data_IF_518041612055
#
_entry.id   IF_518041612055
#
_cell.length_a   1.000
_cell.length_b   1.000
_cell.length_c   1.000
_cell.angle_alpha   90.00
_cell.angle_beta   90.00
_cell.angle_gamma   90.00
#
_symmetry.space_group_name_H-M   'P 1'
#
loop_
_entity.id
_entity.type
_entity.pdbx_description
1 polymer ?
#
# COMPACT_ATOMS: atom_id res chain seq x y z
N UNK A 1 8.81 -16.51 -6.76
CA UNK A 1 7.13 -17.26 -6.84
C UNK A 1 6.39 -15.87 -6.93
N UNK A 2 4.84 -15.86 -7.79
CA UNK A 2 3.86 -15.04 -7.55
C UNK A 2 2.95 -15.33 -6.26
N UNK A 3 2.53 -14.03 -5.74
CA UNK A 3 1.83 -14.04 -4.54
C UNK A 3 0.54 -15.20 -4.49
N UNK A 4 0.03 -14.85 -5.81
CA UNK A 4 -1.38 -15.75 -5.66
C UNK A 4 -1.19 -17.36 -5.73
N UNK A 5 0.19 -17.75 -6.59
CA UNK A 5 0.41 -19.02 -6.32
C UNK A 5 0.62 -19.46 -4.47
N UNK A 6 1.31 -18.38 -3.91
CA UNK A 6 1.84 -19.06 -2.48
C UNK A 6 0.18 -19.01 -1.35
N UNK A 7 -0.94 -17.92 -2.00
CA UNK A 7 -1.86 -18.24 -1.32
C UNK A 7 -3.02 -19.13 -1.71
N UNK A 8 -2.60 -19.84 -2.95
CA UNK A 8 -3.26 -21.24 -3.46
C UNK A 8 -2.69 -22.52 -2.54
N UNK A 9 -1.68 -22.47 -2.62
CA UNK A 9 -0.48 -23.16 -1.67
C UNK A 9 -0.87 -22.70 0.36
N UNK A 10 -1.21 -21.82 0.57
CA UNK A 10 -1.80 -21.82 1.51
C UNK A 10 -3.22 -22.11 2.10
N UNK A 11 -3.72 -22.04 1.28
CA UNK A 11 -5.63 -22.73 0.96
C UNK A 11 -4.98 -24.40 1.24
N UNK A 12 -4.36 -25.01 0.22
CA UNK A 12 -4.52 -26.54 0.55
C UNK A 12 -3.54 -26.72 1.47
N UNK A 13 -2.61 -25.84 2.06
CA UNK A 13 -2.07 -26.21 4.04
C UNK A 13 -3.15 -26.17 5.01
N UNK A 14 -3.91 -25.54 4.63
CA UNK A 14 -4.89 -25.05 5.76
C UNK A 14 -5.67 -25.86 5.41
N UNK A 15 -6.58 -26.49 4.68
CA UNK A 15 -7.34 -27.64 4.39
C UNK A 15 -6.69 -28.96 4.95
N UNK A 16 -5.10 -29.08 4.69
CA UNK A 16 -4.56 -30.26 5.29
C UNK A 16 -4.28 -30.12 6.74
N UNK A 17 -4.09 -29.10 7.47
CA UNK A 17 -3.78 -28.87 8.41
C UNK A 17 -5.70 -29.34 8.92
N UNK A 18 -6.96 -28.89 8.78
CA UNK A 18 -8.32 -29.14 9.42
C UNK A 18 -7.93 -30.20 9.22
N UNK A 19 -7.73 -30.91 8.30
CA UNK A 19 -8.18 -32.53 8.31
C UNK A 19 -7.49 -33.48 9.17
N UNK A 20 -6.22 -32.87 9.51
CA UNK A 20 -4.93 -34.12 9.19
C UNK A 20 -4.75 -33.91 11.05
N UNK A 21 -4.88 -32.39 11.60
CA UNK A 21 -4.62 -31.89 13.49
C UNK A 21 -6.05 -31.79 13.57
N UNK A 22 -7.21 -31.00 13.32
CA UNK A 22 -8.11 -30.70 13.77
C UNK A 22 -9.69 -31.73 13.00
N UNK A 23 -9.18 -32.63 12.74
CA UNK A 23 -10.10 -33.41 12.25
C UNK A 23 -11.72 -33.10 11.96
N UNK A 24 -11.45 -31.92 10.85
CA UNK A 24 -12.20 -31.04 10.53
C UNK A 24 -12.43 -31.30 9.46
N UNK A 25 -13.88 -31.07 8.36
CA UNK A 25 -13.17 -30.59 6.64
C UNK A 25 -12.72 -29.94 6.60
N UNK A 26 -12.36 -30.06 4.96
CA UNK A 26 -11.50 -28.69 4.49
C UNK A 26 -12.67 -27.52 3.99
N UNK A 27 -11.88 -26.44 4.27
CA UNK A 27 -12.50 -25.12 3.93
C UNK A 27 -12.46 -24.77 2.55
N UNK A 28 -11.02 -24.77 2.43
CA UNK A 28 -11.00 -23.68 0.93
C UNK A 28 -11.17 -24.89 -0.19
N UNK A 29 -10.91 -26.14 -0.09
CA UNK A 29 -11.00 -27.13 -1.19
C UNK A 29 -10.12 -26.32 -3.04
N UNK A 30 -9.76 -25.48 -2.70
CA UNK A 30 -8.87 -24.15 -3.68
C UNK A 30 -7.87 -25.59 -4.81
N UNK A 31 -8.43 -25.79 -6.27
CA UNK A 31 -7.31 -25.88 -7.07
C UNK A 31 -6.91 -25.39 -7.86
N UNK A 32 -7.24 -23.99 -7.93
CA UNK A 32 -6.88 -23.49 -8.86
C UNK A 32 -7.29 -22.07 -8.73
N UNK A 33 -6.54 -20.77 -9.10
CA UNK A 33 -6.69 -19.45 -8.94
C UNK A 33 -7.98 -18.98 -8.86
N UNK A 34 -8.65 -19.63 -9.70
CA UNK A 34 -9.89 -18.81 -9.89
C UNK A 34 -10.94 -19.43 -8.40
N UNK A 35 -10.45 -20.62 -8.15
CA UNK A 35 -10.79 -21.35 -6.64
C UNK A 35 -10.32 -19.81 -5.28
N UNK A 36 -9.83 -19.66 -5.75
CA UNK A 36 -9.60 -18.33 -4.46
C UNK A 36 -10.42 -17.01 -4.50
N UNK A 37 -10.79 -16.65 -5.88
CA UNK A 37 -11.82 -15.51 -6.07
C UNK A 37 -13.03 -15.45 -5.37
N UNK A 38 -13.28 -14.29 -4.47
CA UNK A 38 -14.61 -14.31 -3.47
C UNK A 38 -13.93 -14.77 -1.71
N UNK A 39 -12.83 -15.58 -1.64
CA UNK A 39 -11.97 -15.68 -0.76
C UNK A 39 -12.01 -14.99 0.36
N UNK A 40 -12.08 -14.73 1.61
CA UNK A 40 -11.88 -13.40 2.58
C UNK A 40 -10.29 -14.07 2.52
N UNK A 41 -9.56 -12.15 2.63
CA UNK A 41 -8.36 -12.46 2.51
C UNK A 41 -8.11 -11.43 3.82
N UNK A 42 -6.73 -11.53 5.01
CA UNK A 42 -6.59 -10.40 5.62
C UNK A 42 -5.43 -9.56 5.16
N UNK A 43 -5.69 -8.39 4.42
CA UNK A 43 -4.29 -7.47 4.48
C UNK A 43 -3.67 -6.29 5.93
N UNK A 44 -2.38 -6.37 5.54
CA UNK A 44 -2.08 -5.91 6.88
C UNK A 44 -0.72 -5.36 6.34
N UNK A 45 -1.01 -3.95 6.85
CA UNK A 45 0.51 -3.22 6.76
C UNK A 45 1.82 -3.42 7.58
N UNK A 46 2.90 -4.31 6.89
CA UNK A 46 4.25 -4.28 7.98
C UNK A 46 4.75 -3.36 9.12
N UNK A 47 5.08 -4.33 9.65
CA UNK A 47 4.71 -3.62 11.49
C UNK A 47 3.91 -3.33 11.82
N UNK A 48 2.96 -3.48 11.77
CA UNK A 48 1.67 -3.00 12.50
C UNK A 48 1.00 -4.80 12.98
N UNK A 49 -0.27 -5.14 13.87
CA UNK A 49 -0.88 -6.09 14.47
C UNK A 49 -2.48 -5.50 13.62
N UNK A 50 -2.97 -4.84 13.01
CA UNK A 50 -4.27 -4.13 12.92
C UNK A 50 -4.70 -5.40 11.27
N UNK A 51 -5.01 -6.28 11.43
CA UNK A 51 -5.26 -6.29 10.07
C UNK A 51 -7.10 -5.68 9.12
N UNK A 52 -7.20 -5.88 8.30
CA UNK A 52 -8.15 -5.67 7.67
C UNK A 52 -8.67 -6.53 6.59
N UNK A 53 -10.29 -6.88 6.97
CA UNK A 53 -10.21 -7.73 5.98
C UNK A 53 -10.68 -7.31 4.34
N UNK A 54 -10.76 -8.05 3.42
CA UNK A 54 -11.06 -7.65 1.98
C UNK A 54 -11.52 -9.15 1.39
N UNK A 55 -12.03 -9.11 0.21
CA UNK A 55 -12.38 -10.34 -0.46
C UNK A 55 -11.64 -9.86 -1.46
N UNK A 56 -10.77 -11.07 -2.21
CA UNK A 56 -10.15 -11.50 -3.83
C UNK A 56 -10.75 -11.02 -4.53
N UNK A 57 -10.74 -9.88 -5.35
CA UNK A 57 -11.79 -9.89 -6.86
C UNK A 57 -11.30 -10.26 -8.20
N UNK A 58 -9.97 -10.39 -8.13
CA UNK A 58 -9.58 -11.36 -9.23
C UNK A 58 -7.84 -10.89 -9.19
N UNK A 59 -7.03 -11.37 -10.28
CA UNK A 59 -5.68 -11.75 -10.11
C UNK A 59 -5.41 -10.50 -11.75
N UNK A 60 -4.02 -10.26 -11.50
CA UNK A 60 -3.00 -9.61 -12.33
C UNK A 60 -1.95 -9.70 -12.52
N UNK A 61 -1.21 -9.22 -13.62
CA UNK A 61 0.01 -9.77 -14.25
C UNK A 61 0.97 -8.89 -13.56
N UNK A 62 0.58 -7.58 -13.08
CA UNK A 62 1.59 -7.25 -12.44
C UNK A 62 1.80 -7.26 -10.80
N UNK A 63 2.79 -6.67 -10.39
CA UNK A 63 3.80 -7.06 -9.16
C UNK A 63 3.18 -6.19 -8.23
N UNK A 64 1.76 -5.63 -8.63
CA UNK A 64 1.19 -4.45 -7.43
C UNK A 64 -0.24 -5.25 -6.93
N UNK A 65 -0.74 -4.89 -5.88
CA UNK A 65 -2.12 -5.11 -5.56
C UNK A 65 -3.16 -3.57 -5.68
N UNK A 66 -4.38 -3.94 -6.13
CA UNK A 66 -5.32 -3.22 -6.45
C UNK A 66 -6.27 -2.99 -5.50
N UNK A 67 -6.43 -2.10 -4.79
CA UNK A 67 -7.76 -2.18 -3.88
C UNK A 67 -8.49 -0.69 -4.09
N UNK A 68 -10.11 -0.88 -3.34
CA UNK A 68 -10.36 0.34 -3.03
C UNK A 68 -9.82 1.27 -1.96
N UNK A 69 -9.31 2.44 -2.20
CA UNK A 69 -8.90 3.77 -1.99
C UNK A 69 -9.19 3.52 -0.23
N UNK A 70 -9.91 3.28 0.22
CA UNK A 70 -10.24 3.57 1.36
C UNK A 70 -9.97 2.13 2.63
N UNK A 71 -9.76 1.07 1.09
CA UNK A 71 -8.92 -0.05 2.25
C UNK A 71 -7.73 -0.02 2.35
N UNK A 72 -6.90 0.69 1.45
CA UNK A 72 -5.44 1.47 1.64
C UNK A 72 -5.56 2.27 2.42
N UNK A 73 -6.41 3.04 2.36
CA UNK A 73 -6.18 3.82 3.46
C UNK A 73 -6.34 3.26 5.45
N UNK A 74 -7.52 2.33 5.41
CA UNK A 74 -7.67 1.60 6.45
C UNK A 74 -6.48 0.69 7.21
N UNK A 75 -5.27 0.49 6.17
CA UNK A 75 -4.04 0.20 6.28
C UNK A 75 -2.80 0.61 6.88
N UNK A 76 -3.23 2.07 6.67
CA UNK A 76 -2.43 3.24 7.06
C UNK A 76 -1.07 3.23 6.60
N UNK A 77 -1.15 3.06 5.22
CA UNK A 77 0.20 2.51 4.72
C UNK A 77 -0.38 3.73 3.08
N UNK A 78 0.36 4.54 2.95
CA UNK A 78 0.63 5.03 1.36
C UNK A 78 0.36 4.42 0.23
N UNK A 79 0.32 4.96 -1.08
CA UNK A 79 0.02 4.13 -2.42
C UNK A 79 1.26 4.07 -3.21
N UNK A 80 2.03 4.88 -2.54
CA UNK A 80 3.60 5.12 -3.00
C UNK A 80 4.79 4.26 -3.23
N UNK A 81 4.73 3.04 -3.51
CA UNK A 81 5.56 1.84 -2.93
C UNK A 81 5.72 1.16 -2.03
N UNK A 82 4.95 1.20 -1.07
CA UNK A 82 4.93 0.26 0.29
C UNK A 82 4.41 -0.99 -0.03
N UNK A 83 5.36 -2.17 0.62
CA UNK A 83 4.62 -2.98 0.80
C UNK A 83 3.44 -3.50 1.54
N UNK A 84 2.69 -4.49 1.25
CA UNK A 84 1.50 -4.90 2.39
C UNK A 84 1.43 -6.78 2.12
N UNK A 85 1.56 -7.07 3.10
CA UNK A 85 0.87 -8.40 3.39
C UNK A 85 -0.48 -8.67 3.27
N UNK A 86 -0.40 -10.25 2.61
CA UNK A 86 -2.41 -10.74 2.54
C UNK A 86 -1.76 -11.78 2.89
N UNK A 87 -3.07 -12.56 3.45
CA UNK A 87 -2.94 -13.70 4.07
C UNK A 87 -4.04 -14.01 3.85
N UNK A 88 -4.60 -15.65 3.92
CA UNK A 88 -5.82 -16.02 3.72
C UNK A 88 -6.39 -16.18 5.01
N UNK A 89 -7.82 -15.86 5.75
CA UNK A 89 -8.61 -15.18 6.20
C UNK A 89 -8.18 -17.05 7.69
N UNK A 90 -8.57 -17.96 6.73
CA UNK A 90 -8.61 -19.19 7.65
C UNK A 90 -7.11 -19.28 8.60
N UNK A 91 -6.01 -18.72 7.51
CA UNK A 91 -5.13 -19.07 7.98
C UNK A 91 -4.78 -17.91 9.08
N UNK A 92 -5.21 -16.77 9.39
CA UNK A 92 -4.82 -15.60 9.81
C UNK A 92 -5.46 -16.28 11.45
N UNK A 93 -6.77 -16.57 11.22
CA UNK A 93 -7.85 -17.42 12.45
C UNK A 93 -6.92 -17.91 13.01
N UNK A 94 -6.38 -19.73 12.17
CA UNK A 94 -5.27 -20.70 12.96
C UNK A 94 -4.33 -20.82 13.63
N UNK A 95 -3.08 -19.85 12.57
CA UNK A 95 -1.96 -19.78 12.73
C UNK A 95 -0.80 -18.43 13.28
N UNK A 96 -2.16 -17.68 13.42
CA UNK A 96 -1.07 -15.85 13.67
C UNK A 96 -2.20 -16.13 15.31
N UNK A 97 -2.39 -16.63 16.24
CA UNK A 97 -2.50 -16.38 17.95
C UNK A 97 -1.52 -16.16 18.35
N UNK A 98 -2.26 -15.21 19.57
CA UNK A 98 -1.38 -14.90 20.54
C UNK A 98 -0.47 -16.06 21.47
N UNK A 99 -1.10 -16.86 21.28
CA UNK A 99 -0.47 -18.05 22.00
C UNK A 99 0.91 -18.77 21.55
N UNK A 100 0.53 -19.03 19.92
CA UNK A 100 1.77 -19.32 19.05
C UNK A 100 2.67 -18.14 18.79
N UNK A 101 2.60 -17.13 18.88
CA UNK A 101 3.58 -16.01 18.37
C UNK A 101 4.73 -15.58 19.45
N UNK A 102 5.77 -15.30 19.19
CA UNK A 102 7.19 -15.49 19.91
C UNK A 102 6.94 -14.56 21.18
N UNK A 103 7.36 -14.09 22.04
CA UNK A 103 7.18 -13.40 23.07
C UNK A 103 7.66 -11.77 23.01
N UNK A 104 8.40 -11.88 21.91
CA UNK A 104 9.42 -10.88 21.54
C UNK A 104 7.85 -9.76 20.83
N UNK A 105 8.82 -8.68 20.91
CA UNK A 105 7.57 -7.82 20.10
C UNK A 105 8.04 -8.05 18.66
N UNK A 106 8.81 -7.66 18.17
CA UNK A 106 9.51 -7.94 16.53
C UNK A 106 8.40 -9.18 15.92
N UNK A 107 8.23 -9.98 16.64
CA UNK A 107 7.78 -11.48 16.00
C UNK A 107 5.93 -11.32 16.20
N UNK A 108 5.92 -10.19 16.68
CA UNK A 108 4.12 -9.49 17.22
C UNK A 108 3.89 -8.76 15.95
N UNK A 109 4.67 -8.25 15.28
CA UNK A 109 4.14 -6.84 14.90
C UNK A 109 3.95 -6.89 13.20
N UNK A 110 4.20 -8.27 12.75
CA UNK A 110 3.59 -8.59 11.59
C UNK A 110 2.83 -9.78 11.11
N UNK A 111 2.13 -10.08 12.48
CA UNK A 111 0.88 -10.74 13.01
C UNK A 111 -1.29 -10.09 13.14
N UNK A 112 -1.53 -10.45 12.53
CA UNK A 112 -2.96 -9.92 12.84
C UNK A 112 -3.67 -10.23 13.91
N UNK A 113 -3.17 -9.79 14.52
CA UNK A 113 -3.68 -9.51 16.56
C UNK A 113 -4.44 -9.12 16.12
N UNK A 114 -5.40 -8.01 15.46
CA UNK A 114 -6.44 -7.32 15.64
C UNK A 114 -7.44 -7.59 13.98
N UNK A 115 -8.41 -7.81 13.76
CA UNK A 115 -9.05 -7.79 12.84
C UNK A 115 -10.39 -7.12 12.60
N UNK A 116 -10.20 -6.29 11.69
CA UNK A 116 -11.33 -5.18 11.49
C UNK A 116 -12.31 -5.78 10.68
N UNK A 117 -13.31 -5.79 10.01
CA UNK A 117 -14.48 -5.89 9.16
C UNK A 117 -15.02 -4.70 8.58
N UNK A 118 -15.09 -3.41 9.92
CA UNK A 118 -15.38 -1.88 9.43
C UNK A 118 -14.29 -1.00 9.37
N UNK A 119 -14.92 -0.11 8.44
CA UNK A 119 -14.05 0.71 8.24
C UNK A 119 -14.54 2.12 8.49
N UNK A 120 -13.68 3.23 9.65
CA UNK A 120 -13.94 4.49 9.92
C UNK A 120 -13.39 5.40 8.93
N UNK A 121 -14.01 5.77 8.20
CA UNK A 121 -12.93 6.94 7.27
C UNK A 121 -12.47 7.94 8.15
N UNK A 122 -13.19 8.27 9.23
CA UNK A 122 -12.57 9.31 10.53
C UNK A 122 -11.45 9.33 11.71
N UNK A 123 -11.18 7.44 11.58
CA UNK A 123 -10.17 6.85 12.25
C UNK A 123 -8.93 7.22 11.44
N UNK A 124 -9.18 7.33 10.25
CA UNK A 124 -7.66 6.96 8.87
C UNK A 124 -6.62 8.15 8.90
N UNK A 125 -5.14 7.71 9.23
CA UNK A 125 -4.18 8.50 9.05
C UNK A 125 -4.85 9.39 7.57
N UNK A 126 -4.56 11.21 8.19
CA UNK A 126 -4.60 11.74 7.18
C UNK A 126 -3.83 11.83 5.72
N UNK A 127 -2.83 11.13 5.74
CA UNK A 127 -1.88 10.92 4.87
C UNK A 127 -2.22 9.94 3.45
N UNK A 128 -2.97 8.98 4.05
CA UNK A 128 -3.70 7.59 3.49
C UNK A 128 -4.74 8.01 2.72
N UNK A 129 -5.44 9.24 3.16
CA UNK A 129 -6.37 9.91 2.61
C UNK A 129 -6.30 10.86 1.15
N UNK A 130 -4.74 11.04 0.80
CA UNK A 130 -4.74 12.17 -0.18
C UNK A 130 -4.52 11.37 -1.76
N UNK A 131 -4.79 9.82 -1.39
CA UNK A 131 -5.45 9.47 -2.80
C UNK A 131 -6.46 10.10 -3.78
N UNK A 132 -5.75 10.39 -5.06
CA UNK A 132 -6.06 10.62 -5.96
C UNK A 132 -7.60 9.77 -6.35
N UNK A 133 -8.95 10.35 -7.05
CA UNK A 133 -9.61 9.44 -7.41
C UNK A 133 -10.65 10.10 -8.56
N UNK A 134 -9.91 11.24 -9.17
CA UNK A 134 -10.80 11.69 -10.23
C UNK A 134 -10.94 10.60 -11.50
N UNK A 135 -11.54 10.82 -12.52
CA UNK A 135 -11.79 10.30 -13.51
C UNK A 135 -10.93 11.01 -14.82
N UNK A 136 -10.94 11.90 -14.47
CA UNK A 136 -10.49 13.25 -15.37
C UNK A 136 -10.16 14.33 -14.37
N UNK A 137 -8.80 14.83 -14.77
CA UNK A 137 -9.34 16.95 -14.48
C UNK A 137 -9.42 17.63 -15.97
N UNK A 138 -9.96 18.43 -15.51
CA UNK A 138 -10.45 19.48 -16.48
C UNK A 138 -9.25 20.52 -16.51
N UNK A 139 -9.48 21.40 -18.10
CA UNK A 139 -8.20 22.20 -18.42
C UNK A 139 -7.72 23.57 -17.32
N UNK A 140 -8.43 23.69 -16.60
CA UNK A 140 -7.92 24.49 -15.51
C UNK A 140 -6.98 24.19 -14.89
N UNK A 141 -7.03 22.75 -14.64
CA UNK A 141 -6.06 21.87 -13.35
C UNK A 141 -4.72 21.91 -14.01
N UNK A 142 -4.67 21.58 -15.62
CA UNK A 142 -3.36 21.65 -16.02
C UNK A 142 -3.04 22.35 -16.31
N UNK A 143 -3.37 23.76 -16.74
CA UNK A 143 -2.97 25.40 -16.85
C UNK A 143 -2.63 26.10 -15.49
N UNK A 144 -3.13 25.67 -14.34
CA UNK A 144 -2.93 25.78 -12.93
C UNK A 144 -1.44 25.57 -13.17
N UNK A 145 -1.12 24.12 -13.49
CA UNK A 145 0.17 23.96 -13.11
C UNK A 145 1.47 24.29 -13.76
N UNK A 146 0.89 25.16 -14.57
CA UNK A 146 2.26 25.22 -15.11
C UNK A 146 2.94 26.84 -14.72
N UNK A 147 1.96 27.35 -13.57
CA UNK A 147 2.75 28.37 -12.73
C UNK A 147 3.53 27.47 -11.44
N UNK A 148 3.28 26.03 -11.22
CA UNK A 148 4.05 25.48 -10.15
C UNK A 148 3.34 25.84 -8.49
N UNK A 149 2.07 26.01 -8.67
CA UNK A 149 1.19 26.51 -7.23
C UNK A 149 1.90 25.39 -6.30
N UNK A 150 1.94 25.42 -5.09
CA UNK A 150 1.72 24.58 -3.94
C UNK A 150 0.44 23.99 -4.40
N UNK A 151 -0.41 22.52 -4.18
CA UNK A 151 -0.97 21.73 -3.99
C UNK A 151 -2.47 21.82 -3.13
N UNK A 152 -2.07 22.73 -2.21
CA UNK A 152 -3.11 23.26 -1.51
C UNK A 152 -4.11 24.36 -1.89
N UNK A 153 -3.08 24.89 -2.93
CA UNK A 153 -3.83 26.31 -3.50
C UNK A 153 -4.85 26.07 -4.83
N UNK A 154 -4.74 24.45 -5.51
CA UNK A 154 -5.18 24.59 -6.33
C UNK A 154 -6.24 23.59 -6.18
N UNK A 155 -6.60 22.87 -5.02
CA UNK A 155 -6.84 21.49 -4.08
C UNK A 155 -8.13 21.38 -4.68
N UNK A 156 -9.07 22.69 -4.86
CA UNK A 156 -10.72 22.59 -5.62
C UNK A 156 -10.62 22.53 -7.22
N UNK A 157 -9.22 22.05 -8.13
CA UNK A 157 -9.56 21.23 -9.35
C UNK A 157 -9.16 20.01 -8.96
N UNK A 158 -9.11 19.62 -7.56
CA UNK A 158 -8.66 17.79 -7.25
C UNK A 158 -10.19 17.30 -6.67
N UNK A 159 -10.16 16.13 -7.03
CA UNK A 159 -10.73 14.73 -6.21
C UNK A 159 -10.01 14.19 -6.03
N UNK A 160 -10.18 14.15 -4.21
CA UNK A 160 -9.11 13.03 -3.29
C UNK A 160 -10.38 13.06 -2.21
N UNK A 161 -9.72 11.59 -2.06
CA UNK A 161 -10.47 10.57 -1.03
C UNK A 161 -10.91 11.66 -0.25
N UNK A 162 -10.10 12.21 0.50
CA UNK A 162 -10.71 12.86 1.79
C UNK A 162 -11.50 14.18 1.74
N UNK A 163 -11.61 14.60 0.87
CA UNK A 163 -12.91 15.51 0.21
C UNK A 163 -14.17 15.16 0.27
N UNK A 164 -13.97 13.26 -0.12
CA UNK A 164 -15.29 12.79 -0.59
C UNK A 164 -15.62 11.72 1.52
N UNK A 165 -15.37 12.39 1.85
CA UNK A 165 -15.36 11.45 3.57
C UNK A 165 -16.91 12.20 4.00
N UNK A 166 -17.51 11.38 4.30
CA UNK A 166 -18.73 11.47 4.81
C UNK A 166 -20.05 12.06 3.63
N UNK A 167 -19.97 12.41 2.48
CA UNK A 167 -20.31 12.56 0.96
C UNK A 167 -21.28 11.34 0.58
N UNK A 168 -22.70 11.72 0.50
CA UNK A 168 -23.20 10.73 -0.83
C UNK A 168 -22.62 10.35 -1.58
N UNK A 169 -21.89 9.33 -1.45
CA UNK A 169 -20.67 8.60 -2.69
C UNK A 169 -19.31 8.49 -2.12
N UNK A 170 -19.29 8.36 -0.98
CA UNK A 170 -18.04 8.49 -0.05
C UNK A 170 -17.03 6.71 -0.61
N UNK A 171 -17.94 6.06 -0.81
CA UNK A 171 -17.20 4.71 -1.08
C UNK A 171 -17.50 4.10 -3.08
N UNK A 172 -17.59 5.05 -3.51
CA UNK A 172 -18.32 5.01 -5.22
C UNK A 172 -17.78 6.66 -6.00
N UNK A 173 -17.88 6.00 -7.00
CA UNK A 173 -16.98 7.04 -8.09
C UNK A 173 -15.44 7.07 -8.25
N UNK A 174 -15.09 6.20 -7.74
CA UNK A 174 -13.24 6.33 -7.56
C UNK A 174 -13.21 5.79 -9.18
N UNK A 175 -11.95 6.58 -9.64
CA UNK A 175 -11.78 6.25 -11.42
C UNK A 175 -10.03 6.36 -11.29
N UNK A 176 -9.58 6.57 -12.77
CA UNK A 176 -8.39 6.95 -12.67
C UNK A 176 -8.35 8.12 -13.94
N UNK A 177 -7.49 8.87 -13.36
CA UNK A 177 -7.43 10.59 -14.36
C UNK A 177 -6.69 10.09 -15.66
N UNK A 178 -5.47 9.14 -15.41
CA UNK A 178 -4.66 8.99 -16.74
C UNK A 178 -4.79 7.40 -16.98
N UNK A 179 -4.66 7.22 -18.63
CA UNK A 179 -4.01 5.74 -18.96
C UNK A 179 -3.51 5.35 -18.50
N UNK A 180 -3.02 4.16 -17.33
CA UNK A 180 -1.25 3.74 -16.96
C UNK A 180 -1.07 2.47 -17.69
N UNK A 181 0.25 2.40 -18.12
CA UNK A 181 0.79 1.65 -18.79
C UNK A 181 0.97 -0.07 -17.49
N UNK A 182 1.39 -0.76 -17.89
CA UNK A 182 1.76 -1.73 -16.96
C UNK A 182 3.07 -1.20 -15.77
N UNK A 183 2.36 -1.23 -14.23
CA UNK A 183 2.60 -0.80 -13.28
C UNK A 183 4.21 -1.25 -12.96
N UNK A 184 4.64 -2.69 -13.86
CA UNK A 184 5.46 -3.74 -12.97
C UNK A 184 6.37 -3.46 -14.61
N UNK A 185 6.46 -2.31 -15.25
CA UNK A 185 7.27 -2.26 -16.81
C UNK A 185 8.23 -1.77 -16.57
N UNK A 186 9.19 -1.98 -15.46
CA UNK A 186 10.33 -1.36 -15.40
C UNK A 186 11.18 -2.42 -14.37
N UNK A 187 12.63 -1.87 -14.46
CA UNK A 187 13.67 -3.05 -13.39
C UNK A 187 12.70 -3.18 -12.35
N UNK A 188 12.72 -4.73 -11.87
CA UNK A 188 12.33 -5.14 -10.90
C UNK A 188 12.91 -5.06 -9.44
N UNK A 189 14.16 -4.30 -9.00
CA UNK A 189 15.14 -3.29 -8.49
C UNK A 189 15.30 -2.18 -8.47
N UNK A 190 15.06 -1.96 -7.18
CA UNK A 190 15.32 0.14 -7.54
C UNK A 190 16.96 0.10 -7.42
N UNK A 191 18.28 0.59 -7.66
CA UNK A 191 19.11 1.26 -7.46
C UNK A 191 19.66 1.45 -6.33
N UNK A 192 18.83 2.02 -5.47
CA UNK A 192 18.99 2.46 -4.26
C UNK A 192 18.73 1.50 -2.93
N UNK A 193 18.88 0.03 -3.20
CA UNK A 193 18.80 -1.14 -2.30
C UNK A 193 20.09 -1.39 -2.60
N UNK A 194 21.07 -1.09 -3.82
CA UNK A 194 22.56 -1.43 -3.67
C UNK A 194 23.40 -0.13 -3.27
N UNK A 195 22.75 0.95 -2.41
CA UNK A 195 23.60 2.24 -2.30
C UNK A 195 23.54 1.78 -0.84
N UNK A 196 24.58 1.83 0.07
CA UNK A 196 24.77 1.61 1.45
C UNK A 196 24.78 2.65 1.93
N UNK A 197 25.72 3.61 1.46
CA UNK A 197 25.76 5.00 2.45
C UNK A 197 25.01 5.62 2.29
N UNK A 198 24.29 6.79 3.57
CA UNK A 198 24.03 8.01 2.85
C UNK A 198 24.10 9.10 2.04
N UNK A 199 25.66 9.11 1.72
CA UNK A 199 26.40 9.79 0.84
C UNK A 199 26.04 9.43 -0.35
N UNK A 200 26.13 7.82 -0.61
CA UNK A 200 25.83 7.47 -2.06
C UNK A 200 24.55 7.36 -2.36
N UNK A 201 23.26 7.44 -1.66
CA UNK A 201 22.08 7.73 -1.82
C UNK A 201 21.96 9.19 -1.95
N UNK A 202 22.48 10.38 -0.96
CA UNK A 202 22.38 11.52 -1.49
C UNK A 202 23.28 11.79 -3.18
N UNK A 203 24.43 11.52 -3.18
CA UNK A 203 25.11 11.41 -4.80
C UNK A 203 24.22 10.78 -5.61
N UNK A 204 23.82 9.59 -5.58
CA UNK A 204 22.98 9.30 -6.57
C UNK A 204 21.28 10.79 -6.90
N UNK A 205 20.71 10.56 -5.36
CA UNK A 205 20.04 11.47 -6.03
C UNK A 205 20.18 13.27 -6.48
N UNK A 206 21.07 13.13 -6.65
CA UNK A 206 21.39 14.64 -6.83
C UNK A 206 21.87 14.57 -8.58
N UNK A 207 22.49 13.58 -8.68
CA UNK A 207 22.64 13.11 -9.79
C UNK A 207 21.57 13.05 -10.97
N UNK A 208 20.77 12.99 -10.42
CA UNK A 208 19.32 12.88 -11.46
C UNK A 208 19.49 14.59 -11.99
N UNK A 209 19.40 15.25 -11.24
CA UNK A 209 19.47 16.65 -12.20
C UNK A 209 20.47 16.65 -13.59
N UNK A 210 21.33 15.97 -13.53
CA UNK A 210 22.67 15.52 -14.64
C UNK A 210 21.80 14.84 -15.58
N UNK A 211 20.61 14.13 -15.67
CA UNK A 211 20.68 12.81 -16.46
C UNK A 211 18.85 13.38 -16.73
N UNK A 212 17.70 14.03 -15.96
CA UNK A 212 17.15 14.54 -16.26
C UNK A 212 16.93 16.38 -16.41
N UNK A 213 16.62 16.60 -18.14
CA UNK A 213 15.88 18.22 -17.53
C UNK A 213 15.10 18.71 -16.59
N UNK A 214 14.02 18.23 -16.47
CA UNK A 214 13.22 18.92 -15.04
C UNK A 214 13.71 18.03 -14.28
N UNK A 215 15.30 18.09 -13.56
CA UNK A 215 15.08 17.87 -11.80
C UNK A 215 15.97 19.26 -11.85
N UNK A 216 16.12 20.17 -11.48
CA UNK A 216 17.31 21.06 -10.56
C UNK A 216 18.04 20.66 -9.73
N UNK A 217 18.72 20.47 -9.80
CA UNK A 217 19.92 19.47 -8.79
C UNK A 217 19.97 20.66 -7.23
N UNK A 218 20.03 22.31 -7.82
CA UNK A 218 20.49 22.90 -6.61
C UNK A 218 18.82 23.02 -5.69
N UNK A 219 17.88 23.01 -6.20
CA UNK A 219 16.51 22.64 -5.75
C UNK A 219 16.45 21.63 -4.85
N UNK A 220 16.94 20.60 -5.38
CA UNK A 220 16.53 18.86 -4.96
C UNK A 220 17.96 19.07 -3.32
N UNK A 221 19.20 19.80 -3.88
CA UNK A 221 19.69 19.56 -2.46
C UNK A 221 18.94 20.50 -1.32
N UNK A 222 18.99 21.89 -1.82
CA UNK A 222 17.88 22.70 -0.82
C UNK A 222 17.00 21.96 -0.06
N UNK A 223 15.99 21.47 -0.86
CA UNK A 223 15.02 21.00 -0.46
C UNK A 223 15.11 19.36 0.98
N UNK A 224 16.52 18.81 0.39
CA UNK A 224 16.91 17.48 1.25
C UNK A 224 17.40 18.23 2.41
N UNK A 225 18.38 19.58 2.30
CA UNK A 225 18.44 20.38 3.44
C UNK A 225 17.85 20.94 4.47
N UNK A 226 16.44 21.70 3.67
CA UNK A 226 15.80 22.42 4.50
C UNK A 226 14.85 21.25 5.45
N UNK A 227 13.91 20.31 4.35
CA UNK A 227 13.39 19.24 4.80
C UNK A 227 13.63 18.47 5.50
N UNK A 228 15.02 17.80 5.76
CA UNK A 228 14.89 16.66 5.50
C UNK A 228 16.30 17.08 7.16
N UNK A 229 17.58 16.97 6.59
CA UNK A 229 18.91 17.21 8.24
C UNK A 229 18.68 18.27 8.71
N UNK A 230 18.25 19.21 8.37
CA UNK A 230 18.34 20.44 8.98
C UNK A 230 16.92 20.02 10.42
N UNK A 231 15.90 19.16 10.02
CA UNK A 231 14.62 19.03 10.97
C UNK A 231 15.27 18.00 12.50
N UNK A 232 16.01 16.90 11.08
CA UNK A 232 16.59 15.89 12.20
C UNK A 232 17.80 16.47 12.89
N UNK A 233 18.59 17.56 12.70
CA UNK A 233 19.55 18.11 13.51
C UNK A 233 18.94 18.68 14.55
N UNK A 234 18.19 19.40 14.18
CA UNK A 234 17.13 20.10 15.31
C UNK A 234 16.32 18.96 16.77
N UNK A 235 15.58 17.98 15.82
CA UNK A 235 15.53 16.79 16.80
C UNK A 235 16.86 16.21 18.23
N UNK A 236 17.49 16.53 17.86
CA UNK A 236 18.67 15.82 18.44
C UNK A 236 19.63 16.57 19.12
N UNK A 237 19.55 17.68 19.05
CA UNK A 237 19.88 18.96 20.17
C UNK A 237 18.87 19.30 21.20
#
# INVERSE_FOLDING_TARGET
RLASNHLLSTCSFVDDLLIRFYEMPAFYMAKSLEDIVGHIAIGLAPHTSGGVACRIIGWTDASAGYAHPLFHAAKRRNCDGDEDSIMMLMDGLLNFTQTILPANRGGRMDAPLVLTTRLNPSEIDKEALNVDCAWFYNRDFYESTLDQPHPKDIRGLMDIVEDRLGMIGEIRGYGWTHDSGPLDAGPENSSYKTLVTMKEKLDSQLSLGKVLRSVAADRVAKQVIESHFLPDMRGNL
#
